data_IF_583380468537
#
_entry.id   IF_583380468537
#
_cell.length_a   1.000
_cell.length_b   1.000
_cell.length_c   1.000
_cell.angle_alpha   90.00
_cell.angle_beta   90.00
_cell.angle_gamma   90.00
#
_symmetry.space_group_name_H-M   'P 1'
#
loop_
_entity.id
_entity.type
_entity.pdbx_description
1 polymer ?
#
# COMPACT_ATOMS: atom_id res chain seq x y z
N UNK A 1 -13.18 11.07 12.25
CA UNK A 1 -12.78 10.72 10.11
C UNK A 1 -11.37 9.99 10.09
N UNK A 2 -11.55 9.24 9.13
CA UNK A 2 -10.09 8.59 8.85
C UNK A 2 -9.87 9.33 7.65
N UNK A 3 -8.27 9.32 7.37
CA UNK A 3 -7.96 9.83 6.23
C UNK A 3 -6.87 8.26 5.66
N UNK A 4 -6.80 7.82 4.58
CA UNK A 4 -6.65 6.38 4.02
C UNK A 4 -5.15 6.87 3.40
N UNK A 5 -3.89 7.12 3.67
CA UNK A 5 -3.05 7.76 2.76
C UNK A 5 -2.70 7.25 1.23
N UNK A 6 -2.00 7.52 0.54
CA UNK A 6 -1.60 6.95 -0.91
C UNK A 6 -1.67 5.59 -0.85
N UNK A 7 -1.23 4.74 -1.98
CA UNK A 7 -1.11 3.52 -1.79
C UNK A 7 0.04 3.79 -2.35
N UNK A 8 1.57 2.91 -2.14
CA UNK A 8 2.92 2.70 -3.50
C UNK A 8 2.23 2.54 -4.77
N UNK A 9 3.06 3.51 -5.54
CA UNK A 9 3.45 3.76 -6.63
C UNK A 9 4.00 2.51 -7.05
N UNK A 10 3.66 1.80 -8.11
CA UNK A 10 4.60 0.74 -8.62
C UNK A 10 5.26 0.97 -10.25
N UNK A 11 6.65 1.10 -10.37
CA UNK A 11 7.34 1.21 -11.33
C UNK A 11 7.35 1.36 -12.80
N UNK A 12 5.93 0.78 -13.06
CA UNK A 12 5.38 0.10 -14.17
C UNK A 12 4.35 0.21 -13.80
N UNK A 13 3.75 -0.38 -15.09
CA UNK A 13 2.04 -0.68 -15.08
C UNK A 13 2.00 -2.18 -14.77
N UNK A 14 0.78 -2.87 -14.05
CA UNK A 14 1.35 -4.26 -13.35
C UNK A 14 1.17 -5.20 -14.72
N UNK A 15 0.87 -4.99 -15.86
CA UNK A 15 0.52 -5.97 -17.09
C UNK A 15 2.20 -6.08 -17.17
N UNK A 16 3.00 -5.23 -17.37
CA UNK A 16 4.55 -5.50 -17.88
C UNK A 16 5.35 -6.34 -16.76
N UNK A 17 4.55 -5.69 -15.00
CA UNK A 17 5.08 -6.70 -14.29
C UNK A 17 4.74 -8.09 -14.01
N UNK A 18 3.42 -8.34 -14.32
CA UNK A 18 3.26 -9.98 -14.09
C UNK A 18 4.45 -10.21 -15.50
N UNK A 19 4.20 -10.09 -16.59
CA UNK A 19 5.11 -10.90 -17.66
C UNK A 19 6.56 -10.77 -17.59
N UNK A 20 6.88 -9.73 -16.70
CA UNK A 20 8.27 -10.28 -16.69
C UNK A 20 8.78 -10.75 -15.08
N UNK A 21 7.89 -11.46 -14.12
CA UNK A 21 7.48 -12.19 -13.30
C UNK A 21 8.74 -13.65 -13.35
N UNK A 22 9.34 -13.70 -12.61
CA UNK A 22 10.41 -15.17 -12.63
C UNK A 22 9.20 -16.47 -12.52
N UNK A 23 7.89 -16.25 -12.06
CA UNK A 23 7.45 -17.67 -12.31
C UNK A 23 6.12 -16.99 -11.67
N UNK A 24 4.73 -17.56 -12.00
CA UNK A 24 3.17 -16.96 -11.55
C UNK A 24 2.96 -17.08 -10.07
N UNK A 25 3.73 -17.99 -9.21
CA UNK A 25 3.73 -17.96 -8.08
C UNK A 25 4.75 -17.00 -7.15
N UNK A 26 5.86 -16.53 -8.06
CA UNK A 26 7.37 -15.78 -7.24
C UNK A 26 5.69 -14.32 -7.47
N UNK A 27 6.57 -13.18 -6.19
CA UNK A 27 6.67 -12.20 -5.58
C UNK A 27 7.20 -11.56 -6.85
N UNK A 28 6.20 -10.51 -7.06
CA UNK A 28 6.35 -9.30 -7.92
C UNK A 28 6.22 -7.99 -7.13
N UNK A 29 7.82 -7.42 -7.48
CA UNK A 29 8.54 -6.53 -6.76
C UNK A 29 7.90 -5.41 -7.04
N UNK A 30 7.77 -4.32 -6.64
CA UNK A 30 7.11 -2.60 -6.59
C UNK A 30 8.03 -1.76 -6.61
N UNK A 31 8.20 -0.98 -5.25
CA UNK A 31 9.53 0.24 -5.82
C UNK A 31 9.70 -0.13 -4.15
N UNK A 32 11.02 0.25 -4.00
CA UNK A 32 11.82 0.16 -2.74
C UNK A 32 10.74 0.97 -1.87
N UNK A 33 11.46 0.82 -0.47
CA UNK A 33 10.81 1.83 0.82
C UNK A 33 11.52 3.27 0.32
N UNK A 34 13.00 2.49 0.11
CA UNK A 34 13.51 3.89 0.21
C UNK A 34 13.33 5.18 -0.74
N UNK A 35 12.48 4.69 -2.30
CA UNK A 35 11.65 5.36 -3.46
C UNK A 35 10.87 6.00 -2.63
N UNK A 36 9.74 4.92 -2.24
CA UNK A 36 8.66 5.29 -1.92
C UNK A 36 8.60 6.35 -1.01
N UNK A 37 9.28 6.69 0.66
CA UNK A 37 9.44 7.44 1.31
C UNK A 37 9.94 8.83 0.60
N UNK A 38 11.06 8.59 -0.26
CA UNK A 38 11.43 9.80 -0.84
C UNK A 38 10.21 11.03 -1.98
N UNK A 39 9.47 10.04 -2.25
CA UNK A 39 7.90 9.99 -3.05
C UNK A 39 6.97 10.78 -2.59
N UNK A 40 6.78 10.91 -0.96
CA UNK A 40 5.88 11.16 -0.49
C UNK A 40 6.29 12.06 0.56
N UNK A 41 7.81 12.18 0.69
CA UNK A 41 8.10 13.39 1.57
C UNK A 41 7.66 14.65 1.55
N UNK A 42 7.18 14.86 0.05
CA UNK A 42 6.59 16.26 -0.63
C UNK A 42 5.42 16.78 0.49
N UNK A 43 4.47 15.51 0.10
CA UNK A 43 3.18 15.51 0.74
C UNK A 43 3.30 15.97 2.43
N UNK A 44 4.32 15.08 2.83
CA UNK A 44 4.22 14.67 4.21
C UNK A 44 4.95 16.16 4.81
N UNK A 45 5.53 16.77 4.35
CA UNK A 45 5.69 18.55 4.56
C UNK A 45 4.85 19.20 4.30
N UNK A 46 4.44 18.82 3.74
CA UNK A 46 3.32 20.21 2.61
C UNK A 46 1.57 20.51 3.75
N UNK A 47 1.05 18.58 3.92
CA UNK A 47 0.13 18.43 3.70
C UNK A 47 -0.59 18.40 5.59
N UNK A 48 -0.79 19.18 5.59
CA UNK A 48 -1.52 19.47 7.37
C UNK A 48 -2.67 18.58 7.73
N UNK A 49 -2.93 17.97 8.12
CA UNK A 49 -3.54 17.41 9.09
C UNK A 49 -4.31 17.77 10.30
N UNK A 50 -5.34 17.73 10.26
CA UNK A 50 -6.68 18.22 11.37
C UNK A 50 -6.09 17.33 12.73
N UNK A 51 -6.46 18.19 13.81
CA UNK A 51 -6.10 17.16 14.97
C UNK A 51 -7.80 15.97 15.08
N UNK A 52 -7.35 15.25 15.35
CA UNK A 52 -8.79 14.45 15.44
C UNK A 52 -8.99 13.58 14.32
N UNK A 53 -8.46 13.77 13.32
CA UNK A 53 -8.09 12.54 11.74
C UNK A 53 -7.27 11.28 12.23
N UNK A 54 -8.28 10.02 11.82
CA UNK A 54 -7.33 9.11 12.29
C UNK A 54 -5.97 9.09 11.28
N UNK A 55 -5.40 8.42 10.69
CA UNK A 55 -4.04 8.50 9.69
C UNK A 55 -3.74 6.50 9.43
N UNK A 56 -4.43 6.33 8.77
CA UNK A 56 -4.21 4.99 7.70
C UNK A 56 -3.39 4.81 6.59
N UNK A 57 -2.19 4.38 6.92
CA UNK A 57 -0.75 4.28 6.04
C UNK A 57 -1.33 3.13 5.38
N UNK A 58 -1.26 3.23 3.65
CA UNK A 58 -1.57 1.72 3.39
C UNK A 58 -0.71 1.32 2.70
N UNK A 59 0.98 2.11 2.86
CA UNK A 59 2.03 1.33 2.33
C UNK A 59 2.45 0.39 3.96
N UNK A 60 2.17 0.41 5.21
CA UNK A 60 1.68 -0.57 6.25
C UNK A 60 1.49 -2.03 5.65
N UNK A 61 0.71 -2.03 4.98
CA UNK A 61 0.15 -3.18 3.76
C UNK A 61 1.03 -4.14 2.83
N UNK A 62 1.85 -3.22 2.12
CA UNK A 62 2.36 -3.39 0.64
C UNK A 62 4.09 -3.78 1.06
N UNK A 63 4.33 -2.89 2.05
CA UNK A 63 5.62 -2.35 2.43
C UNK A 63 6.31 -3.32 3.29
N UNK A 64 7.92 -3.36 3.33
CA UNK A 64 8.60 -4.07 4.46
C UNK A 64 9.69 -3.05 5.05
N UNK A 65 10.44 -3.03 5.50
CA UNK A 65 11.78 -2.22 5.34
C UNK A 65 12.30 -1.87 3.77
N UNK A 66 12.60 -2.91 3.42
CA UNK A 66 12.99 -2.75 2.29
C UNK A 66 12.84 -2.30 0.79
N UNK A 67 11.30 -3.20 0.45
CA UNK A 67 10.32 -3.47 -0.63
C UNK A 67 9.12 -2.87 -0.19
N UNK A 68 8.04 -2.50 -1.66
CA UNK A 68 6.75 -2.52 -1.30
C UNK A 68 6.53 -3.52 -2.46
N UNK A 69 5.92 -4.49 -2.09
CA UNK A 69 5.34 -5.77 -3.57
C UNK A 69 3.79 -4.88 -3.85
N UNK A 70 4.04 -5.61 -5.46
CA UNK A 70 3.30 -5.33 -6.42
C UNK A 70 1.95 -6.37 -6.56
N UNK A 71 2.44 -7.73 -5.82
CA UNK A 71 2.39 -8.98 -6.20
C UNK A 71 2.52 -10.12 -4.81
N UNK A 72 1.74 -11.22 -5.05
CA UNK A 72 2.11 -12.08 -4.22
C UNK A 72 1.62 -13.32 -4.31
N UNK A 73 1.90 -14.83 -4.83
CA UNK A 73 1.02 -15.99 -4.36
C UNK A 73 0.46 -15.87 -5.73
N UNK A 74 -0.07 -15.75 -6.96
CA UNK A 74 -0.84 -15.20 -7.53
C UNK A 74 -1.61 -14.53 -7.78
N UNK A 75 -1.24 -13.38 -7.22
CA UNK A 75 -2.26 -12.03 -7.32
C UNK A 75 -1.35 -10.91 -7.36
N UNK A 76 -1.89 -10.68 -8.02
CA UNK A 76 -1.62 -8.65 -8.38
C UNK A 76 -2.15 -7.82 -7.33
N UNK A 77 -1.38 -7.17 -6.62
CA UNK A 77 -2.38 -5.80 -5.66
C UNK A 77 -2.66 -4.76 -6.63
N UNK A 78 -2.32 -4.42 -7.56
CA UNK A 78 -2.53 -3.47 -8.21
C UNK A 78 -3.45 -4.07 -9.76
N UNK A 79 -3.81 -2.70 -10.37
CA UNK A 79 -4.64 -2.69 -11.75
C UNK A 79 -3.81 -2.34 -12.73
N UNK A 80 -3.40 -1.10 -12.20
CA UNK A 80 -2.22 0.00 -13.06
C UNK A 80 -0.97 0.11 -12.20
N UNK A 81 -0.29 1.23 -13.01
CA UNK A 81 0.54 1.95 -11.72
C UNK A 81 0.29 2.29 -10.89
N UNK A 82 -0.55 3.47 -10.38
CA UNK A 82 -1.27 4.00 -9.23
C UNK A 82 -2.38 3.28 -8.52
N UNK A 83 -3.03 2.40 -9.26
CA UNK A 83 -4.39 1.98 -8.92
C UNK A 83 -4.67 0.37 -8.06
N UNK A 84 -5.00 0.54 -7.04
CA UNK A 84 -5.01 -1.01 -6.76
C UNK A 84 -6.32 -2.08 -7.40
N UNK A 85 -5.52 -3.06 -7.27
CA UNK A 85 -6.71 -4.71 -7.49
C UNK A 85 -8.02 -4.13 -6.82
N UNK A 86 -9.05 -5.07 -6.78
CA UNK A 86 -10.03 -5.22 -5.96
C UNK A 86 -9.17 -6.09 -4.94
N UNK A 87 -8.05 -7.17 -4.90
CA UNK A 87 -7.39 -7.83 -3.91
C UNK A 87 -6.46 -7.20 -3.29
N UNK A 88 -5.91 -6.37 -3.93
CA UNK A 88 -5.16 -5.12 -2.94
C UNK A 88 -5.80 -4.26 -2.08
N UNK A 89 -6.73 -3.77 -2.87
CA UNK A 89 -8.19 -3.02 -1.91
C UNK A 89 -8.62 -3.37 -0.95
N UNK A 90 -8.76 -5.18 -0.80
CA UNK A 90 -9.35 -5.70 0.03
C UNK A 90 -8.10 -5.65 1.20
N UNK A 91 -7.05 -5.86 1.00
CA UNK A 91 -5.95 -6.01 2.04
C UNK A 91 -5.86 -4.37 2.68
N UNK A 92 -6.06 -3.19 2.15
CA UNK A 92 -6.12 -1.92 2.57
C UNK A 92 -7.77 -2.02 3.42
N UNK A 93 -8.78 -1.91 3.39
CA UNK A 93 -9.81 -2.02 3.51
C UNK A 93 -9.74 -2.73 5.06
N UNK A 94 -9.31 -4.21 5.24
CA UNK A 94 -8.93 -4.81 6.22
C UNK A 94 -8.37 -3.63 7.03
N UNK A 95 -7.10 -3.15 6.83
CA UNK A 95 -6.40 -2.32 7.67
C UNK A 95 -7.05 -0.99 7.99
N UNK A 96 -8.26 -0.57 6.98
CA UNK A 96 -9.31 0.49 7.76
C UNK A 96 -10.17 0.26 8.62
N UNK A 97 -10.58 -0.83 8.30
CA UNK A 97 -11.42 -1.42 9.67
C UNK A 97 -11.09 -1.74 10.82
N UNK A 98 -9.73 -2.45 10.95
CA UNK A 98 -9.26 -2.70 11.66
C UNK A 98 -8.45 -1.35 12.96
N UNK A 99 -8.77 -0.47 11.84
CA UNK A 99 -8.22 1.30 12.37
C UNK A 99 -9.68 1.60 13.05
N UNK A 100 -11.15 1.17 12.64
CA UNK A 100 -12.51 1.93 12.93
C UNK A 100 -12.67 0.98 14.45
N UNK A 101 -12.37 -0.32 14.62
CA UNK A 101 -12.00 -1.29 15.23
C UNK A 101 -12.13 -0.17 17.24
N UNK A 102 -12.83 -0.01 18.28
CA UNK A 102 -12.37 0.44 19.44
C UNK A 102 -11.32 -0.84 19.85
N UNK A 103 -10.33 0.32 20.63
CA UNK A 103 -9.23 -0.91 21.13
C UNK A 103 -10.28 -1.39 22.11
N UNK A 104 -10.42 -2.79 22.00
CA UNK A 104 -11.03 -3.87 22.86
C UNK A 104 -10.44 -3.58 24.42
N UNK A 105 -10.38 -3.01 25.32
CA UNK A 105 -10.08 -2.94 26.58
C UNK A 105 -9.78 -3.95 26.89
N UNK A 106 -8.62 -4.59 27.03
CA UNK A 106 -7.75 -5.97 27.44
C UNK A 106 -8.77 -6.00 29.27
N UNK A 107 -9.52 -6.75 29.41
CA UNK A 107 -10.11 -7.49 30.65
C UNK A 107 -9.29 -8.35 31.16
#
# INVERSE_FOLDING_TARGET
MILLEQVPEIPKDMEDLIYSAASLDAPISGVTWDWWTRRREKFDREFQIPPGVRIVNADDVFCDETLCLAGKDGVSYYFDDDHLSVAGATLVAQRVLNALSPKTAAR
#
